data_IF_361060906926
#
_entry.id   IF_361060906926
#
_cell.length_a   1.000
_cell.length_b   1.000
_cell.length_c   1.000
_cell.angle_alpha   90.00
_cell.angle_beta   90.00
_cell.angle_gamma   90.00
#
_symmetry.space_group_name_H-M   'P 1'
#
loop_
_entity.id
_entity.type
_entity.pdbx_description
1 polymer ?
#
# COMPACT_ATOMS: atom_id res chain seq x y z
N UNK A 1 13.63 -1.60 -4.08
CA UNK A 1 13.53 -2.47 -2.76
C UNK A 1 14.51 -3.72 -3.22
N UNK A 2 15.82 -4.22 -2.54
CA UNK A 2 16.38 -5.23 -2.68
C UNK A 2 16.26 -6.20 -1.36
N UNK A 3 16.36 -7.61 -1.81
CA UNK A 3 16.37 -8.78 -1.08
C UNK A 3 17.55 -9.50 -1.22
N UNK A 4 18.11 -9.83 -0.06
CA UNK A 4 19.01 -10.68 -0.14
C UNK A 4 19.20 -11.53 1.56
N UNK A 5 19.43 -12.43 1.14
CA UNK A 5 19.82 -13.32 2.65
C UNK A 5 21.28 -14.16 3.14
N UNK A 6 20.61 -13.82 4.66
CA UNK A 6 21.91 -13.52 5.30
C UNK A 6 22.06 -14.67 6.85
N UNK A 7 23.12 -14.85 6.60
CA UNK A 7 23.38 -15.79 8.14
C UNK A 7 23.86 -15.25 9.20
N UNK A 8 23.04 -14.66 10.71
CA UNK A 8 23.13 -13.71 10.94
C UNK A 8 24.51 -14.13 12.14
N UNK A 9 25.94 -13.97 11.98
CA UNK A 9 26.80 -14.36 13.47
C UNK A 9 26.13 -13.41 14.59
N UNK A 10 25.78 -12.96 13.95
CA UNK A 10 25.47 -11.89 15.60
C UNK A 10 24.29 -12.23 16.40
N UNK A 11 23.46 -13.12 16.37
CA UNK A 11 22.50 -14.17 16.94
C UNK A 11 22.38 -15.51 17.06
N UNK A 12 23.53 -16.23 17.39
CA UNK A 12 23.84 -17.22 17.44
C UNK A 12 23.61 -18.23 18.64
N UNK A 13 22.41 -19.02 18.35
CA UNK A 13 22.13 -19.78 19.10
C UNK A 13 22.76 -20.82 20.19
N UNK A 14 22.10 -21.21 21.20
CA UNK A 14 22.79 -22.26 22.35
C UNK A 14 23.45 -23.12 22.03
N UNK A 15 23.22 -23.85 20.63
CA UNK A 15 22.87 -24.99 19.97
C UNK A 15 23.92 -24.56 19.05
N UNK A 16 24.62 -23.47 18.80
CA UNK A 16 25.84 -22.89 18.21
C UNK A 16 25.52 -23.17 16.47
N UNK A 17 24.54 -22.78 16.21
CA UNK A 17 23.59 -22.33 14.99
C UNK A 17 22.85 -21.15 14.70
N UNK A 18 23.02 -20.31 13.44
CA UNK A 18 23.26 -18.95 13.41
C UNK A 18 22.03 -18.50 12.76
N UNK A 19 21.02 -18.28 13.06
CA UNK A 19 19.65 -17.92 12.37
C UNK A 19 19.81 -17.45 11.25
N UNK A 20 19.55 -17.78 9.87
CA UNK A 20 19.25 -17.40 8.61
C UNK A 20 18.28 -16.43 8.19
N UNK A 21 17.98 -15.69 7.49
CA UNK A 21 17.03 -14.19 7.85
C UNK A 21 17.20 -13.93 5.98
N UNK A 22 16.05 -13.31 5.61
CA UNK A 22 15.95 -12.41 4.54
C UNK A 22 16.26 -10.82 4.95
N UNK A 23 17.62 -9.90 4.12
CA UNK A 23 17.59 -8.31 4.65
C UNK A 23 16.91 -7.89 3.86
N UNK A 24 15.86 -7.40 3.51
CA UNK A 24 15.26 -5.95 2.86
C UNK A 24 16.29 -4.52 2.54
N UNK A 25 16.70 -3.77 1.85
CA UNK A 25 17.07 -3.00 2.13
C UNK A 25 16.41 -1.64 1.08
N UNK A 26 15.69 -0.70 1.45
CA UNK A 26 15.46 0.43 0.87
C UNK A 26 15.19 1.76 1.68
N UNK A 27 16.04 2.81 0.96
CA UNK A 27 16.15 4.55 1.42
C UNK A 27 17.01 4.19 2.36
N UNK A 28 18.46 3.57 2.22
CA UNK A 28 19.46 3.20 3.09
C UNK A 28 18.60 2.59 4.65
N UNK A 29 17.51 1.82 4.61
CA UNK A 29 17.29 0.94 5.72
C UNK A 29 16.90 -0.06 5.99
N UNK A 30 17.39 -1.11 6.47
CA UNK A 30 17.41 -2.20 6.59
C UNK A 30 16.04 -2.90 7.20
N UNK A 31 15.69 -3.84 6.87
CA UNK A 31 14.27 -5.13 7.96
C UNK A 31 15.22 -6.07 7.47
N UNK A 32 15.01 -6.87 8.42
CA UNK A 32 15.17 -8.70 8.90
C UNK A 32 13.92 -9.24 9.00
N UNK A 33 13.99 -10.64 8.08
CA UNK A 33 12.73 -11.53 7.99
C UNK A 33 13.32 -12.64 8.83
N UNK A 34 13.13 -13.49 9.28
CA UNK A 34 13.74 -14.50 9.78
C UNK A 34 13.16 -15.77 8.94
N UNK A 35 13.96 -16.46 8.44
CA UNK A 35 13.35 -17.75 7.92
C UNK A 35 12.72 -18.82 8.46
N UNK A 36 12.93 -18.55 10.31
CA UNK A 36 12.83 -19.87 11.02
C UNK A 36 13.83 -20.94 11.04
N UNK A 37 15.28 -20.93 10.06
CA UNK A 37 15.71 -21.99 10.43
C UNK A 37 17.16 -21.29 10.80
N UNK A 38 17.97 -22.41 11.41
CA UNK A 38 19.20 -21.73 11.71
C UNK A 38 20.30 -22.81 11.48
N UNK A 39 21.40 -22.68 10.52
CA UNK A 39 22.41 -23.59 10.25
C UNK A 39 23.94 -23.30 11.07
N UNK A 40 24.46 -24.08 10.81
CA UNK A 40 26.16 -23.97 11.18
C UNK A 40 26.91 -22.89 10.34
N UNK A 41 27.70 -22.28 11.37
CA UNK A 41 28.51 -21.21 10.61
C UNK A 41 29.01 -21.96 9.34
N UNK A 42 29.52 -23.28 9.56
CA UNK A 42 30.51 -24.06 8.62
C UNK A 42 30.00 -24.45 7.45
N UNK A 43 28.37 -25.00 7.61
CA UNK A 43 27.59 -25.21 6.13
C UNK A 43 27.38 -23.78 5.80
N UNK A 44 28.05 -22.56 5.72
CA UNK A 44 27.42 -21.20 5.37
C UNK A 44 28.55 -21.04 4.46
N UNK A 45 28.14 -20.24 2.93
CA UNK A 45 29.21 -19.81 2.09
C UNK A 45 28.74 -18.31 2.23
N UNK A 46 29.70 -17.42 3.29
CA UNK A 46 29.53 -16.05 3.49
C UNK A 46 29.87 -15.28 2.09
N UNK A 47 30.43 -15.58 1.13
CA UNK A 47 31.20 -14.83 -0.22
C UNK A 47 29.72 -15.00 -1.09
N UNK A 48 28.92 -16.35 -0.84
CA UNK A 48 27.98 -16.30 -2.21
C UNK A 48 26.73 -16.23 -1.77
N UNK A 49 26.57 -16.11 -0.15
CA UNK A 49 25.28 -15.91 0.85
C UNK A 49 24.50 -17.34 0.57
N UNK A 50 25.08 -18.66 0.30
CA UNK A 50 24.03 -19.96 0.42
C UNK A 50 24.65 -21.16 1.11
N UNK A 51 24.00 -21.95 1.25
CA UNK A 51 24.56 -22.92 2.14
C UNK A 51 25.94 -23.39 1.15
N UNK A 52 26.84 -24.06 2.00
CA UNK A 52 28.04 -24.77 1.47
C UNK A 52 27.31 -26.18 0.52
N UNK A 53 28.46 -27.02 -0.10
CA UNK A 53 28.42 -28.33 -0.44
C UNK A 53 28.34 -29.43 0.36
N UNK A 54 28.60 -29.15 1.11
CA UNK A 54 28.50 -30.43 2.58
C UNK A 54 27.86 -29.93 3.54
N UNK A 55 26.90 -29.30 3.31
CA UNK A 55 26.17 -29.12 4.36
C UNK A 55 24.60 -30.02 4.05
N UNK A 56 24.13 -30.89 5.31
CA UNK A 56 23.26 -31.81 5.16
C UNK A 56 22.20 -31.59 4.73
N UNK A 57 21.53 -30.30 4.79
CA UNK A 57 20.10 -29.99 4.52
C UNK A 57 20.11 -29.28 3.38
N UNK A 58 20.82 -28.93 2.62
CA UNK A 58 21.39 -27.76 1.73
C UNK A 58 20.14 -27.94 0.39
N UNK A 59 19.61 -28.81 0.07
CA UNK A 59 18.18 -29.01 -0.97
C UNK A 59 17.64 -28.01 -0.33
N UNK A 60 16.67 -28.28 0.78
CA UNK A 60 15.52 -28.16 1.86
C UNK A 60 16.28 -26.66 2.19
N UNK A 61 17.47 -26.09 2.56
CA UNK A 61 17.67 -24.63 3.00
C UNK A 61 17.46 -23.90 1.69
N UNK A 62 18.22 -24.11 0.51
CA UNK A 62 17.97 -23.61 -0.66
C UNK A 62 16.50 -23.51 -1.05
N UNK A 63 15.55 -24.57 -1.50
CA UNK A 63 14.19 -24.48 -1.65
C UNK A 63 13.25 -23.40 -0.63
N UNK A 64 13.66 -23.35 0.51
CA UNK A 64 12.79 -22.50 1.57
C UNK A 64 13.47 -20.73 1.62
N UNK A 65 14.45 -20.72 1.00
CA UNK A 65 15.39 -19.42 0.99
C UNK A 65 14.63 -18.91 -0.10
N UNK A 66 14.38 -19.51 -1.66
CA UNK A 66 13.84 -19.22 -2.90
C UNK A 66 12.70 -19.13 -2.21
N UNK A 67 11.86 -19.80 -2.48
CA UNK A 67 10.46 -19.84 -2.09
C UNK A 67 9.74 -19.00 -1.55
N UNK A 68 10.40 -18.68 -0.31
CA UNK A 68 10.37 -17.23 0.17
C UNK A 68 10.74 -15.57 -0.19
N UNK A 69 11.98 -16.26 -1.01
CA UNK A 69 12.28 -14.57 -2.01
C UNK A 69 10.75 -14.41 -3.00
N UNK A 70 10.85 -15.53 -3.56
CA UNK A 70 9.40 -15.46 -4.49
C UNK A 70 8.45 -14.76 -4.18
N UNK A 71 7.94 -15.21 -2.46
CA UNK A 71 6.57 -15.34 -2.29
C UNK A 71 6.50 -13.47 -1.92
N UNK A 72 7.89 -12.52 -1.30
CA UNK A 72 8.15 -11.44 -1.33
C UNK A 72 7.86 -10.78 -2.71
N UNK A 73 8.76 -10.92 -3.94
CA UNK A 73 8.89 -10.69 -5.40
C UNK A 73 7.44 -10.59 -5.77
N UNK A 74 6.65 -11.75 -5.69
CA UNK A 74 5.57 -11.51 -6.17
C UNK A 74 4.27 -10.65 -5.04
N UNK A 75 5.11 -10.01 -3.91
CA UNK A 75 3.98 -8.91 -3.30
C UNK A 75 4.64 -7.90 -3.70
N UNK A 76 5.97 -7.41 -3.94
CA UNK A 76 6.33 -6.95 -4.58
C UNK A 76 5.97 -6.15 -5.63
N UNK A 77 6.13 -6.82 -6.93
CA UNK A 77 5.22 -7.41 -8.13
C UNK A 77 3.84 -6.69 -8.24
N UNK A 78 3.17 -7.63 -7.15
CA UNK A 78 1.66 -6.98 -6.79
C UNK A 78 1.73 -5.29 -6.51
N UNK A 79 2.51 -4.48 -5.61
CA UNK A 79 2.21 -3.56 -5.27
C UNK A 79 2.59 -2.49 -6.71
N UNK A 80 3.65 -2.71 -7.36
CA UNK A 80 3.84 -2.26 -8.76
C UNK A 80 2.53 -2.10 -9.64
N UNK A 81 2.02 -3.29 -9.67
CA UNK A 81 0.89 -3.33 -10.52
C UNK A 81 -0.59 -2.12 -10.37
N UNK A 82 -0.43 -2.71 -8.68
CA UNK A 82 -1.46 -1.64 -7.74
C UNK A 82 -0.90 -0.01 -7.96
N UNK A 83 0.08 -0.01 -8.38
CA UNK A 83 0.40 1.73 -8.54
C UNK A 83 0.87 1.95 -6.90
N UNK A 84 1.24 0.97 -6.08
CA UNK A 84 1.19 1.37 -4.21
C UNK A 84 2.74 1.49 -4.16
N UNK A 85 3.43 2.78 -3.67
CA UNK A 85 4.85 2.67 -3.46
C UNK A 85 5.39 0.89 -3.01
N UNK A 86 6.61 0.71 -2.94
CA UNK A 86 7.19 -0.57 -2.24
C UNK A 86 8.11 0.14 -1.46
N UNK A 87 7.05 0.48 -0.33
CA UNK A 87 7.86 0.53 1.27
C UNK A 87 8.03 -0.81 2.29
N UNK A 88 8.96 -0.69 3.31
CA UNK A 88 8.68 -1.23 4.50
C UNK A 88 7.69 -1.85 4.78
N UNK A 89 6.86 -0.46 5.22
CA UNK A 89 4.58 -0.10 5.60
C UNK A 89 3.96 -1.42 4.89
N UNK A 90 4.13 -0.88 3.51
CA UNK A 90 3.35 -1.21 2.26
C UNK A 90 3.80 -2.76 2.11
N UNK A 91 4.82 -3.33 2.22
CA UNK A 91 5.06 -4.89 2.35
C UNK A 91 5.14 -5.53 3.12
N UNK A 92 5.42 -5.73 4.47
CA UNK A 92 5.52 -5.80 6.04
C UNK A 92 4.53 -5.55 6.53
N UNK A 93 2.64 -5.17 6.32
CA UNK A 93 1.87 -4.80 6.61
C UNK A 93 1.40 -6.65 6.93
N UNK A 94 2.00 -6.81 8.67
CA UNK A 94 1.52 -7.98 9.17
C UNK A 94 -0.24 -7.43 9.23
N UNK A 95 -0.67 -8.49 9.30
CA UNK A 95 -2.37 -8.80 9.65
C UNK A 95 -2.54 -7.93 10.85
N UNK A 96 -2.52 -7.37 11.45
CA UNK A 96 -2.02 -6.75 12.87
C UNK A 96 -2.69 -5.35 12.77
N UNK A 97 -2.29 -4.48 12.39
CA UNK A 97 -2.43 -2.96 12.78
C UNK A 97 -3.23 -2.46 11.50
N UNK A 98 -4.18 -3.13 11.07
CA UNK A 98 -5.51 -2.03 10.13
C UNK A 98 -5.85 -1.20 11.12
N UNK A 99 -5.38 -0.32 10.92
CA UNK A 99 -5.79 0.96 11.64
C UNK A 99 -7.94 0.98 11.08
N UNK A 100 -8.32 0.58 12.04
CA UNK A 100 -10.04 0.43 11.34
C UNK A 100 -10.54 1.79 11.90
N UNK A 101 -9.63 2.58 10.56
CA UNK A 101 -9.58 3.77 10.12
C UNK A 101 -11.36 3.62 9.04
N UNK A 102 -12.19 4.17 9.41
CA UNK A 102 -13.51 4.43 8.27
C UNK A 102 -12.89 5.38 7.28
N UNK A 103 -13.40 5.21 6.17
CA UNK A 103 -13.56 6.57 5.00
C UNK A 103 -14.07 7.92 5.65
N UNK A 104 -15.08 8.33 6.50
CA UNK A 104 -15.48 8.90 6.43
C UNK A 104 -14.16 9.57 7.93
N UNK A 105 -13.66 9.21 8.99
CA UNK A 105 -12.55 9.38 9.88
C UNK A 105 -11.58 9.66 9.09
N UNK A 106 -10.95 8.92 7.81
CA UNK A 106 -10.16 9.42 7.26
C UNK A 106 -9.61 10.58 7.13
N UNK A 107 -10.68 10.79 5.99
CA UNK A 107 -11.24 12.38 5.16
C UNK A 107 -11.13 13.02 6.11
N UNK A 108 -11.91 13.30 7.61
CA UNK A 108 -11.55 14.11 8.43
C UNK A 108 -10.39 14.50 9.14
N UNK A 109 -9.19 13.26 9.21
CA UNK A 109 -7.99 13.73 9.49
C UNK A 109 -7.36 14.52 8.34
N UNK A 110 -7.75 13.55 7.29
CA UNK A 110 -7.27 15.24 5.84
C UNK A 110 -7.22 16.40 5.81
N UNK A 111 -8.62 16.54 5.92
CA UNK A 111 -9.10 18.22 6.15
C UNK A 111 -7.99 18.60 7.44
N UNK A 112 -8.14 18.11 8.86
CA UNK A 112 -7.54 18.39 9.78
C UNK A 112 -5.64 19.25 9.57
N UNK A 113 -5.09 18.13 8.81
CA UNK A 113 -3.90 18.25 8.29
C UNK A 113 -3.72 19.44 7.25
N UNK A 114 -4.83 19.31 6.52
CA UNK A 114 -4.59 20.48 5.45
C UNK A 114 -5.22 21.90 5.72
N UNK A 115 -6.11 22.01 7.05
CA UNK A 115 -6.38 23.65 7.96
C UNK A 115 -4.99 23.49 8.48
N UNK A 116 -4.20 22.40 9.15
CA UNK A 116 -3.05 23.26 10.01
C UNK A 116 -2.15 23.49 8.88
N UNK A 117 -2.00 23.29 7.95
CA UNK A 117 -1.09 24.20 6.78
C UNK A 117 -1.54 24.96 5.80
N UNK A 118 -3.01 25.17 6.05
CA UNK A 118 -3.43 26.71 5.48
C UNK A 118 -4.00 26.30 4.60
N UNK A 119 -4.10 25.05 3.89
CA UNK A 119 -4.41 24.97 2.89
C UNK A 119 -5.89 24.74 2.30
N UNK A 120 -6.98 25.77 2.88
CA UNK A 120 -8.48 26.03 3.21
C UNK A 120 -9.27 25.73 1.52
N UNK A 121 -8.38 25.65 0.51
CA UNK A 121 -8.96 25.70 -0.47
C UNK A 121 -9.12 24.18 -0.96
N UNK A 122 -8.33 23.40 -0.40
CA UNK A 122 -8.07 21.95 -0.72
C UNK A 122 -9.08 21.43 0.45
N UNK A 123 -8.66 21.87 1.60
CA UNK A 123 -10.03 21.61 2.75
C UNK A 123 -11.38 21.54 2.33
N UNK A 124 -11.93 22.74 1.82
CA UNK A 124 -13.10 22.70 1.04
C UNK A 124 -13.56 22.52 0.44
N UNK A 125 -12.71 21.76 -0.51
CA UNK A 125 -12.51 20.43 -1.86
C UNK A 125 -12.84 19.24 -0.98
N UNK A 126 -12.41 18.50 -0.20
CA UNK A 126 -12.52 17.76 0.78
C UNK A 126 -13.81 17.77 1.59
N UNK A 127 -13.94 18.83 2.29
CA UNK A 127 -15.74 19.00 3.03
C UNK A 127 -15.95 18.18 2.35
N UNK A 128 -16.90 19.26 1.26
CA UNK A 128 -17.58 19.21 0.07
C UNK A 128 -18.01 18.21 0.00
N UNK A 129 -16.92 16.94 -0.64
CA UNK A 129 -16.69 15.94 -1.05
C UNK A 129 -17.27 14.94 0.29
N UNK A 130 -17.05 14.86 1.12
CA UNK A 130 -17.02 14.37 2.46
C UNK A 130 -18.51 14.23 2.64
N UNK A 131 -19.30 15.17 2.52
CA UNK A 131 -20.54 15.41 2.48
C UNK A 131 -21.20 14.95 1.63
N UNK A 132 -21.11 14.74 0.30
CA UNK A 132 -21.93 14.29 -0.93
C UNK A 132 -21.60 13.18 -0.56
N UNK A 133 -20.26 12.23 0.14
CA UNK A 133 -19.85 10.59 0.32
C UNK A 133 -21.09 9.97 1.29
N UNK A 134 -21.72 11.40 2.56
CA UNK A 134 -22.49 11.03 3.47
C UNK A 134 -23.79 11.06 3.17
N UNK A 135 -24.04 11.38 2.34
CA UNK A 135 -25.40 11.74 1.41
C UNK A 135 -25.77 10.54 0.40
N UNK A 136 -24.82 9.60 0.44
CA UNK A 136 -24.38 8.81 -0.24
C UNK A 136 -24.94 7.57 0.09
N UNK A 137 -23.60 7.10 0.57
CA UNK A 137 -23.51 5.88 1.72
C UNK A 137 -23.15 6.55 2.98
N UNK A 138 -23.23 5.20 4.38
CA UNK A 138 -22.70 5.94 5.29
C UNK A 138 -20.92 5.87 5.26
N UNK A 139 -20.45 7.30 6.04
CA UNK A 139 -19.05 7.28 5.92
C UNK A 139 -18.45 6.68 6.83
N UNK A 140 -19.15 5.39 7.74
CA UNK A 140 -18.26 4.72 8.47
C UNK A 140 -18.37 3.17 7.38
N UNK A 141 -18.39 3.53 6.67
CA UNK A 141 -18.21 2.44 5.41
C UNK A 141 -16.35 2.17 5.19
N UNK A 142 -15.51 0.83 5.28
CA UNK A 142 -14.61 0.70 5.14
C UNK A 142 -13.96 1.21 3.52
N UNK A 143 -12.34 0.72 3.31
CA UNK A 143 -12.04 1.33 2.12
C UNK A 143 -12.60 0.16 1.53
N UNK A 144 -12.27 -1.12 1.60
CA UNK A 144 -12.66 -2.20 0.94
C UNK A 144 -14.17 -2.03 0.36
N UNK A 145 -14.61 -0.90 0.77
CA UNK A 145 -15.89 -1.17 0.06
C UNK A 145 -16.14 -0.23 -1.02
N UNK A 146 -14.81 0.41 -1.02
CA UNK A 146 -15.27 1.91 -2.08
C UNK A 146 -14.65 1.13 -3.24
N UNK A 147 -14.87 0.14 -3.70
CA UNK A 147 -14.96 -0.68 -5.26
C UNK A 147 -15.65 -0.13 -6.45
N UNK A 148 -15.09 -0.43 -7.57
CA UNK A 148 -15.68 0.16 -8.78
C UNK A 148 -17.32 -0.02 -8.58
N UNK A 149 -17.86 -0.58 -8.46
CA UNK A 149 -19.36 -0.19 -8.30
C UNK A 149 -20.06 0.86 -7.67
N UNK A 150 -19.30 1.17 -6.52
CA UNK A 150 -19.43 2.49 -5.41
C UNK A 150 -18.99 3.60 -6.54
N UNK A 151 -18.34 3.57 -6.79
CA UNK A 151 -17.76 4.55 -7.84
C UNK A 151 -18.51 4.88 -9.05
N UNK A 152 -19.11 3.76 -10.00
CA UNK A 152 -19.95 4.07 -10.95
C UNK A 152 -21.65 4.36 -9.93
N UNK A 153 -21.90 4.32 -9.31
CA UNK A 153 -23.00 4.17 -8.71
C UNK A 153 -23.23 5.92 -7.69
N UNK A 154 -21.90 6.27 -7.69
CA UNK A 154 -21.67 7.15 -6.95
C UNK A 154 -21.72 8.92 -7.92
N UNK A 155 -21.29 8.38 -8.95
CA UNK A 155 -21.06 9.05 -10.21
C UNK A 155 -22.60 9.06 -10.64
N UNK A 156 -23.47 8.23 -10.64
CA UNK A 156 -24.90 8.50 -11.09
C UNK A 156 -25.71 9.20 -10.30
N UNK A 157 -25.45 9.34 -9.04
CA UNK A 157 -26.32 9.92 -7.62
C UNK A 157 -25.70 11.48 -8.09
N UNK A 158 -24.57 11.78 -8.34
CA UNK A 158 -23.58 12.86 -8.39
C UNK A 158 -24.89 14.03 -9.72
N UNK A 159 -24.58 12.76 -10.48
CA UNK A 159 -25.32 12.91 -11.68
C UNK A 159 -26.83 13.76 -11.59
N UNK A 160 -27.23 12.73 -11.51
CA UNK A 160 -28.58 13.19 -10.57
C UNK A 160 -28.80 14.57 -9.91
N UNK A 161 -27.85 15.00 -9.37
CA UNK A 161 -28.19 16.33 -8.22
C UNK A 161 -27.18 17.85 -9.28
N UNK A 162 -27.48 17.60 -10.47
CA UNK A 162 -27.26 18.28 -11.65
C UNK A 162 -25.44 18.68 -11.45
N UNK A 163 -24.73 17.60 -11.27
CA UNK A 163 -23.10 17.78 -11.15
C UNK A 163 -22.91 18.06 -12.36
N UNK A 164 -21.92 18.77 -13.57
CA UNK A 164 -21.34 18.25 -14.48
C UNK A 164 -20.00 18.21 -14.69
N UNK A 165 -19.98 17.61 -15.78
CA UNK A 165 -18.04 16.94 -16.02
C UNK A 165 -17.14 17.48 -14.87
N UNK A 166 -16.96 18.75 -15.03
CA UNK A 166 -15.88 19.21 -14.46
C UNK A 166 -15.59 18.88 -13.22
N UNK A 167 -17.31 19.37 -12.48
CA UNK A 167 -17.74 19.21 -10.85
C UNK A 167 -17.44 17.59 -10.64
N UNK A 168 -17.97 17.15 -11.43
CA UNK A 168 -17.65 15.66 -11.23
C UNK A 168 -16.01 15.19 -11.04
N UNK A 169 -15.54 15.08 -12.04
CA UNK A 169 -14.01 15.10 -12.04
C UNK A 169 -13.33 15.44 -11.11
N UNK A 170 -13.68 17.05 -10.15
CA UNK A 170 -13.17 17.34 -9.04
C UNK A 170 -13.32 16.54 -7.67
N UNK A 171 -14.32 16.11 -7.77
CA UNK A 171 -14.88 15.21 -6.76
C UNK A 171 -14.08 14.06 -6.58
N UNK A 172 -13.91 12.97 -7.63
CA UNK A 172 -13.39 12.10 -7.73
C UNK A 172 -11.87 11.98 -7.38
N UNK A 173 -11.49 13.33 -8.20
CA UNK A 173 -9.84 13.62 -7.99
C UNK A 173 -9.90 13.55 -6.62
N UNK A 174 -10.44 14.39 -5.57
CA UNK A 174 -10.52 14.52 -4.54
C UNK A 174 -10.56 12.86 -3.74
N UNK A 175 -11.66 12.36 -3.84
CA UNK A 175 -11.69 10.59 -3.24
C UNK A 175 -10.85 10.10 -3.56
N UNK A 176 -9.94 9.46 -5.02
CA UNK A 176 -9.00 9.24 -5.25
C UNK A 176 -7.78 8.89 -4.60
N UNK A 177 -7.05 10.64 -4.24
CA UNK A 177 -6.34 11.10 -3.42
C UNK A 177 -6.42 10.79 -1.92
N UNK A 178 -7.32 10.74 -1.70
CA UNK A 178 -7.86 10.20 -0.11
C UNK A 178 -7.52 8.80 0.11
N UNK A 179 -8.45 7.95 -1.21
CA UNK A 179 -8.01 6.62 -1.57
C UNK A 179 -6.94 6.11 -1.25
N UNK A 180 -5.69 6.54 -2.12
CA UNK A 180 -4.11 6.55 -2.80
C UNK A 180 -3.60 6.91 -1.16
N UNK A 181 -3.90 7.89 -0.44
CA UNK A 181 -3.03 8.48 0.33
C UNK A 181 -3.44 7.29 1.23
N UNK A 182 -4.42 6.88 1.94
CA UNK A 182 -4.85 5.73 3.10
C UNK A 182 -4.21 4.86 2.59
N UNK A 183 -3.85 4.11 1.42
CA UNK A 183 -2.94 3.07 0.92
C UNK A 183 -1.76 3.34 0.74
N UNK A 184 -0.79 4.55 0.70
CA UNK A 184 -0.05 4.80 0.94
C UNK A 184 0.48 4.97 2.42
N UNK A 185 -0.36 5.61 3.40
CA UNK A 185 0.34 5.97 4.82
C UNK A 185 -0.75 3.92 5.60
N UNK A 186 -0.87 3.12 4.45
CA UNK A 186 -1.31 1.91 5.41
C UNK A 186 -2.68 1.71 6.32
N UNK A 187 -3.64 2.23 5.98
CA UNK A 187 -4.46 2.48 6.55
C UNK A 187 -5.55 1.35 6.08
N UNK A 188 -5.30 0.92 4.85
CA UNK A 188 -5.80 -0.53 4.38
C UNK A 188 -4.88 -1.15 3.17
N UNK A 189 -5.21 -2.39 3.07
CA UNK A 189 -4.41 -2.61 1.42
C UNK A 189 -5.65 -3.49 0.70
N UNK A 190 -5.09 -2.62 -0.63
CA UNK A 190 -6.40 -2.91 -1.96
C UNK A 190 -5.96 -4.16 -2.17
N UNK A 191 -7.06 -4.95 -2.36
CA UNK A 191 -7.20 -6.56 -3.80
C UNK A 191 -7.44 -5.83 -5.04
N UNK A 192 -7.62 -4.72 -5.12
CA UNK A 192 -7.90 -4.13 -6.48
C UNK A 192 -7.86 -2.74 -6.63
N UNK A 193 -6.95 -1.86 -7.22
CA UNK A 193 -7.42 -0.41 -7.29
C UNK A 193 -8.99 -0.15 -8.19
N UNK A 194 -9.99 0.21 -7.38
CA UNK A 194 -10.81 0.83 -8.43
C UNK A 194 -10.47 1.95 -9.13
N UNK A 195 -9.78 2.59 -8.85
CA UNK A 195 -9.00 4.00 -10.02
C UNK A 195 -8.62 3.68 -11.24
N UNK A 196 -7.81 2.21 -11.59
CA UNK A 196 -7.40 1.67 -12.57
C UNK A 196 -8.26 1.31 -13.68
N UNK A 197 -9.69 1.07 -13.27
CA UNK A 197 -11.01 1.07 -14.51
C UNK A 197 -11.55 2.09 -13.98
N UNK A 198 -12.25 3.03 -13.35
CA UNK A 198 -12.38 4.14 -12.93
C UNK A 198 -11.67 4.97 -13.28
N UNK A 199 -11.42 5.93 -14.57
CA UNK A 199 -10.73 6.95 -15.08
C UNK A 199 -11.45 8.27 -14.71
N UNK A 200 -10.76 9.08 -13.33
CA UNK A 200 -11.43 9.98 -13.11
C UNK A 200 -11.33 11.13 -14.17
N UNK A 201 -9.72 10.96 -15.18
CA UNK A 201 -9.28 11.81 -16.29
C UNK A 201 -9.97 11.97 -17.41
N UNK A 202 -11.04 11.19 -18.01
CA UNK A 202 -12.26 11.10 -18.85
C UNK A 202 -13.64 12.03 -18.70
N UNK A 203 -13.26 12.38 -17.20
CA UNK A 203 -14.57 13.77 -16.80
C UNK A 203 -13.99 14.75 -17.06
N UNK A 204 -13.14 14.80 -16.91
CA UNK A 204 -12.87 16.54 -17.78
C UNK A 204 -12.97 17.21 -18.90
N UNK A 205 -13.74 17.85 -18.82
CA UNK A 205 -13.88 18.68 -20.31
C UNK A 205 -13.79 20.23 -20.58
N UNK A 206 -12.86 20.56 -21.79
CA UNK A 206 -12.86 22.08 -21.87
C UNK A 206 -13.87 23.14 -21.33
N UNK A 207 -13.82 23.91 -20.87
CA UNK A 207 -14.52 25.05 -20.43
C UNK A 207 -14.12 25.75 -21.39
N UNK A 208 -14.69 26.70 -22.62
CA UNK A 208 -14.04 27.52 -22.93
C UNK A 208 -14.81 28.96 -22.11
N UNK A 209 -13.57 29.64 -21.60
CA UNK A 209 -13.94 31.03 -20.83
C UNK A 209 -14.00 31.31 -21.75
N UNK A 210 -15.54 32.17 -21.55
CA UNK A 210 -16.30 33.53 -22.10
C UNK A 210 -15.51 34.66 -21.61
N UNK A 211 -15.10 35.25 -22.55
CA UNK A 211 -14.68 36.94 -21.64
C UNK A 211 -15.27 37.49 -21.89
N UNK A 212 -15.62 38.35 -20.21
CA UNK A 212 -16.56 38.94 -19.96
C UNK A 212 -15.75 40.58 -20.82
#
# INVERSE_FOLDING_TARGET
MTINVVCRRDAINRNRLAPLALVFTHDRRRKFVGLGISEALVHWDFDKQQPTADCPDRAEIQFQITSKIREYEKKIKKLEVLEIPVTFDTLFEQNGKRINCTVGEYFKQIIERLEKVEKYSSASKHKVTLVLVSQFRSVNMRFDELDLTYLREFEIFLRQRGNVNNSLATKFSVLKAVYNKAVSEGVFVPKSNPFQQFKVGSLWTNTRKRAI
#
